data_IF_249793790853
#
_entry.id   IF_249793790853
#
_cell.length_a   1.000
_cell.length_b   1.000
_cell.length_c   1.000
_cell.angle_alpha   90.00
_cell.angle_beta   90.00
_cell.angle_gamma   90.00
#
_symmetry.space_group_name_H-M   'P 1'
#
loop_
_entity.id
_entity.type
_entity.pdbx_description
1 polymer ?
#
# COMPACT_ATOMS: atom_id res chain seq x y z
N UNK A 1 17.03 -1.78 21.26
CA UNK A 1 16.68 -1.77 19.99
C UNK A 1 17.41 -1.83 18.86
N UNK A 2 17.07 -2.95 18.05
CA UNK A 2 17.86 -3.14 16.67
C UNK A 2 16.59 -3.19 16.04
N UNK A 3 16.44 -2.20 15.03
CA UNK A 3 15.85 -2.00 13.66
C UNK A 3 16.16 -2.90 12.70
N UNK A 4 15.10 -3.16 11.62
CA UNK A 4 15.43 -3.88 10.61
C UNK A 4 14.84 -3.17 9.88
N UNK A 5 15.16 -2.25 9.04
CA UNK A 5 14.39 -0.76 8.52
C UNK A 5 14.62 -1.20 6.47
N UNK A 6 13.11 -0.42 5.92
CA UNK A 6 13.89 -1.00 4.36
C UNK A 6 12.51 0.14 4.19
N UNK A 7 12.89 0.75 2.77
CA UNK A 7 12.09 1.74 1.94
C UNK A 7 11.51 0.97 0.72
N UNK A 8 10.41 1.05 0.85
CA UNK A 8 9.90 0.58 -0.53
C UNK A 8 9.27 1.99 -1.13
N UNK A 9 9.98 2.44 -2.16
CA UNK A 9 9.50 4.07 -2.82
C UNK A 9 8.87 3.19 -4.27
N UNK A 10 7.74 4.24 -5.05
CA UNK A 10 7.69 3.82 -6.21
C UNK A 10 6.14 3.10 -6.32
N UNK A 11 5.76 2.57 -5.09
CA UNK A 11 4.45 2.10 -5.01
C UNK A 11 3.04 2.91 -5.72
N UNK A 12 2.66 2.09 -6.49
CA UNK A 12 1.33 2.77 -7.51
C UNK A 12 0.33 2.40 -6.24
N UNK A 13 -0.70 3.56 -6.24
CA UNK A 13 -1.63 3.55 -5.70
C UNK A 13 -2.64 3.61 -6.27
N UNK A 14 -3.42 2.07 -6.56
CA UNK A 14 -4.84 1.76 -7.32
C UNK A 14 -6.03 1.65 -6.49
N UNK A 15 -6.82 2.00 -6.86
CA UNK A 15 -8.50 1.94 -6.88
C UNK A 15 -9.08 1.29 -8.57
N UNK A 16 -10.49 0.62 -7.70
CA UNK A 16 -11.53 0.47 -9.08
C UNK A 16 -12.09 1.87 -9.16
N UNK A 17 -12.55 1.78 -10.27
CA UNK A 17 -13.35 2.63 -11.04
C UNK A 17 -14.79 3.02 -10.54
N UNK A 18 -15.21 1.43 -10.82
CA UNK A 18 -16.85 0.80 -10.00
C UNK A 18 -16.45 -0.22 -8.90
N UNK A 19 -17.82 0.08 -8.52
CA UNK A 19 -17.88 -0.87 -7.12
C UNK A 19 -17.66 -2.36 -8.03
N UNK A 20 -17.60 -3.22 -6.83
CA UNK A 20 -17.32 -4.80 -6.82
C UNK A 20 -18.75 -5.04 -6.98
N UNK A 21 -19.09 -6.24 -8.53
CA UNK A 21 -20.22 -6.57 -8.82
C UNK A 21 -20.36 -7.61 -7.47
N UNK A 22 -20.77 -7.68 -6.62
CA UNK A 22 -21.15 -9.02 -5.64
C UNK A 22 -21.89 -9.87 -6.06
N UNK A 23 -21.45 -11.02 -5.58
CA UNK A 23 -22.35 -12.61 -6.05
C UNK A 23 -23.69 -12.50 -5.56
N UNK A 24 -25.05 -12.61 -6.42
CA UNK A 24 -26.03 -12.85 -6.10
C UNK A 24 -26.37 -13.95 -6.98
N UNK A 25 -27.39 -14.68 -6.11
CA UNK A 25 -27.41 -16.09 -6.11
C UNK A 25 -28.75 -16.07 -7.20
N UNK A 26 -28.85 -17.53 -8.07
CA UNK A 26 -29.74 -17.14 -9.54
C UNK A 26 -28.83 -16.34 -10.32
N UNK A 27 -27.98 -15.36 -10.34
CA UNK A 27 -27.48 -14.45 -11.33
C UNK A 27 -25.66 -14.57 -11.22
N UNK A 28 -25.08 -14.60 -10.52
CA UNK A 28 -23.83 -14.41 -10.83
C UNK A 28 -23.38 -15.17 -9.10
N UNK A 29 -21.92 -16.16 -9.50
CA UNK A 29 -21.60 -17.25 -8.29
C UNK A 29 -20.31 -16.07 -7.64
N UNK A 30 -19.81 -15.19 -8.26
CA UNK A 30 -18.52 -15.03 -8.01
C UNK A 30 -18.25 -13.16 -7.77
N UNK A 31 -17.36 -12.87 -7.10
CA UNK A 31 -17.44 -11.50 -6.79
C UNK A 31 -16.41 -11.11 -8.58
N UNK A 32 -17.56 -10.02 -8.85
CA UNK A 32 -16.67 -9.42 -10.30
C UNK A 32 -15.83 -8.36 -10.47
N UNK A 33 -15.14 -7.79 -11.05
CA UNK A 33 -14.53 -6.46 -11.07
C UNK A 33 -14.38 -6.10 -12.23
N UNK A 34 -14.45 -5.18 -12.62
CA UNK A 34 -14.29 -4.15 -13.92
C UNK A 34 -13.00 -3.82 -14.33
N UNK A 35 -12.80 -4.09 -15.40
CA UNK A 35 -11.09 -4.25 -15.93
C UNK A 35 -10.59 -2.46 -15.51
N UNK A 36 -11.13 -2.04 -15.45
CA UNK A 36 -10.44 -0.51 -15.62
C UNK A 36 -10.34 -0.33 -13.79
N UNK A 37 -9.49 0.35 -13.65
CA UNK A 37 -8.89 1.02 -12.40
C UNK A 37 -8.08 2.03 -12.62
N UNK A 38 -8.30 3.19 -11.44
CA UNK A 38 -7.99 4.19 -11.54
C UNK A 38 -6.80 4.15 -10.68
N UNK A 39 -5.47 5.18 -11.10
CA UNK A 39 -4.21 5.45 -10.80
C UNK A 39 -4.42 6.65 -9.66
N UNK A 40 -4.12 6.64 -8.49
CA UNK A 40 -3.93 8.04 -7.70
C UNK A 40 -2.58 8.53 -7.68
N UNK A 41 -1.38 8.32 -7.70
CA UNK A 41 -0.14 8.56 -7.96
C UNK A 41 0.81 7.78 -7.17
N UNK A 42 1.88 7.69 -6.60
CA UNK A 42 2.42 6.58 -6.14
C UNK A 42 2.81 7.14 -4.75
N UNK A 43 3.15 5.90 -4.08
CA UNK A 43 2.89 6.31 -2.32
C UNK A 43 4.86 5.71 -2.24
N UNK A 44 5.17 5.85 -1.01
CA UNK A 44 6.30 5.55 -0.60
C UNK A 44 6.36 4.95 0.66
N UNK A 45 6.70 3.83 0.82
CA UNK A 45 6.31 3.39 1.96
C UNK A 45 7.53 2.66 3.35
N UNK A 46 7.58 3.60 4.45
CA UNK A 46 8.55 3.28 5.10
C UNK A 46 8.61 2.07 6.25
N UNK A 47 9.30 0.82 6.31
CA UNK A 47 8.94 -0.10 7.31
C UNK A 47 10.19 -0.11 8.29
N UNK A 48 9.87 -0.20 9.59
CA UNK A 48 10.83 -0.87 10.77
C UNK A 48 10.25 -2.34 10.95
N UNK A 49 10.91 -3.09 11.45
CA UNK A 49 10.74 -3.98 12.34
C UNK A 49 11.56 -4.66 13.46
N UNK A 50 11.22 -4.36 15.14
CA UNK A 50 12.19 -4.14 16.17
C UNK A 50 12.14 -6.20 15.97
N UNK A 51 13.80 -6.16 15.84
CA UNK A 51 14.17 -7.72 15.72
C UNK A 51 14.11 -8.34 17.20
N UNK A 52 13.99 -7.59 18.43
CA UNK A 52 13.84 -8.43 19.80
C UNK A 52 12.44 -8.52 20.38
N UNK A 53 11.57 -7.75 19.18
CA UNK A 53 9.81 -7.59 20.09
C UNK A 53 8.94 -8.06 18.50
N UNK A 54 9.55 -7.81 17.47
CA UNK A 54 8.88 -8.75 15.98
C UNK A 54 7.64 -6.88 15.84
N UNK A 55 8.07 -6.08 16.66
CA UNK A 55 6.31 -5.18 16.45
C UNK A 55 6.99 -4.48 15.32
N UNK A 56 6.34 -3.78 14.48
CA UNK A 56 5.95 -3.57 13.64
C UNK A 56 6.01 -2.00 13.57
N UNK A 57 6.81 -0.83 12.67
CA UNK A 57 6.47 0.56 12.88
C UNK A 57 6.28 1.07 11.04
N UNK A 58 5.41 1.07 10.65
CA UNK A 58 5.37 1.89 9.24
C UNK A 58 5.13 3.41 9.50
N UNK A 59 5.26 3.99 8.18
CA UNK A 59 4.72 4.74 7.60
C UNK A 59 4.61 5.08 6.01
N UNK A 60 3.36 5.99 5.48
CA UNK A 60 2.94 6.08 4.32
C UNK A 60 3.51 7.83 3.61
N UNK A 61 3.78 7.95 2.45
CA UNK A 61 3.87 8.66 2.22
C UNK A 61 3.74 8.85 0.64
N UNK A 62 2.93 10.23 0.36
CA UNK A 62 2.11 10.28 -1.44
C UNK A 62 2.92 11.09 -1.86
N UNK A 63 4.34 11.22 -1.35
CA UNK A 63 5.37 11.68 -2.56
C UNK A 63 7.22 11.06 -2.31
N UNK A 64 7.53 10.40 -3.24
CA UNK A 64 8.77 10.03 -2.85
C UNK A 64 10.00 11.43 -1.98
N UNK A 65 9.89 11.35 -0.83
CA UNK A 65 11.47 11.79 -0.47
C UNK A 65 12.16 11.59 -1.28
N UNK A 66 13.01 11.95 -1.84
CA UNK A 66 14.05 12.28 -2.69
C UNK A 66 15.38 12.22 -1.30
N UNK A 67 16.19 11.60 -0.82
CA UNK A 67 16.71 10.89 0.52
C UNK A 67 17.38 12.13 1.12
N UNK A 68 16.79 13.01 1.57
CA UNK A 68 17.48 14.15 2.21
C UNK A 68 17.01 13.29 3.81
N UNK A 69 17.79 12.37 4.56
CA UNK A 69 18.10 12.28 5.70
C UNK A 69 18.66 13.43 6.55
N UNK A 70 17.57 14.65 6.96
CA UNK A 70 18.34 15.50 8.00
C UNK A 70 17.28 14.72 9.25
N UNK A 71 18.16 14.03 10.23
CA UNK A 71 17.87 13.77 11.63
C UNK A 71 18.78 14.75 11.82
N UNK A 72 18.05 15.90 12.99
CA UNK A 72 18.63 16.48 14.25
C UNK A 72 20.12 15.64 15.03
#
# INVERSE_FOLDING_TARGET
MIISYDEKPGIQATGNVYPDLMPVEGHYSTIAKDYEYRRYGTLSLLVGIDLTSGRIIYKVFEKQKLGIHTIP
#
